data_IF_993525878266
#
_entry.id   IF_993525878266
#
_cell.length_a   1.000
_cell.length_b   1.000
_cell.length_c   1.000
_cell.angle_alpha   90.00
_cell.angle_beta   90.00
_cell.angle_gamma   90.00
#
_symmetry.space_group_name_H-M   'P 1'
#
loop_
_entity.id
_entity.type
_entity.pdbx_description
1 polymer ?
#
# COMPACT_ATOMS: atom_id res chain seq x y z
N UNK A 1 16.62 18.38 -10.86
CA UNK A 1 16.12 17.87 -10.59
C UNK A 1 16.32 17.10 -10.27
N UNK A 2 15.94 17.02 -10.12
CA UNK A 2 15.67 16.19 -9.84
C UNK A 2 15.42 15.69 -9.02
N UNK A 3 15.30 15.78 -8.78
CA UNK A 3 14.47 15.36 -7.82
C UNK A 3 14.12 15.24 -7.56
N UNK A 4 12.97 15.52 -7.91
CA UNK A 4 12.00 14.92 -7.80
C UNK A 4 11.59 13.97 -7.91
N UNK A 5 12.34 13.52 -8.38
CA UNK A 5 11.83 12.08 -8.81
C UNK A 5 11.49 11.05 -7.15
N UNK A 6 12.81 11.56 -6.71
CA UNK A 6 12.54 10.60 -6.03
C UNK A 6 11.13 10.62 -4.29
N UNK A 7 10.34 12.08 -5.00
CA UNK A 7 9.03 12.07 -4.15
C UNK A 7 7.86 10.86 -4.37
N UNK A 8 8.40 10.98 -5.57
CA UNK A 8 7.03 9.75 -6.40
C UNK A 8 7.04 8.36 -5.82
N UNK A 9 8.30 7.72 -5.58
CA UNK A 9 8.27 6.74 -4.96
C UNK A 9 7.82 6.75 -3.59
N UNK A 10 8.19 7.15 -2.89
CA UNK A 10 7.67 7.33 -1.62
C UNK A 10 6.04 7.38 -1.59
N UNK A 11 5.62 7.37 -2.45
CA UNK A 11 4.14 6.78 -2.48
C UNK A 11 3.50 6.06 -3.14
N UNK A 12 4.66 4.85 -4.03
CA UNK A 12 4.00 3.97 -4.26
C UNK A 12 3.82 2.83 -3.37
N UNK A 13 3.09 1.83 -3.49
CA UNK A 13 2.20 0.90 -3.08
C UNK A 13 2.68 -0.42 -3.84
N UNK A 14 3.62 -1.34 -3.88
CA UNK A 14 4.00 -2.69 -4.21
C UNK A 14 3.16 -3.68 -3.46
N UNK A 15 3.19 -4.73 -3.91
CA UNK A 15 2.46 -6.32 -3.46
C UNK A 15 3.66 -6.28 -2.03
N UNK A 16 4.46 -6.06 -1.49
CA UNK A 16 5.13 -6.58 -0.47
C UNK A 16 4.99 -5.37 0.60
N UNK A 17 4.38 -4.19 0.39
CA UNK A 17 4.54 -3.25 0.93
C UNK A 17 2.88 -3.02 1.54
N UNK A 18 2.13 -3.59 0.51
CA UNK A 18 0.53 -3.50 0.84
C UNK A 18 0.20 -4.99 1.83
N UNK A 19 1.06 -5.66 2.08
CA UNK A 19 0.78 -6.95 2.80
C UNK A 19 1.62 -6.53 4.18
N UNK A 20 2.67 -5.83 4.11
CA UNK A 20 3.24 -5.57 5.18
C UNK A 20 1.92 -4.15 6.13
N UNK A 21 1.80 -3.20 5.12
CA UNK A 21 0.60 -2.64 5.76
C UNK A 21 -0.61 -3.52 6.66
N UNK A 22 -0.99 -4.57 5.58
CA UNK A 22 -2.03 -5.07 6.40
C UNK A 22 -1.79 -6.06 7.51
N UNK A 23 -0.68 -6.65 7.63
CA UNK A 23 0.08 -7.02 8.64
C UNK A 23 -0.24 -6.61 10.28
N UNK A 24 0.52 -5.15 9.37
CA UNK A 24 0.71 -4.35 10.61
C UNK A 24 -0.70 -3.57 11.23
N UNK A 25 -1.94 -3.77 10.42
CA UNK A 25 -2.77 -3.29 10.95
C UNK A 25 -3.75 -4.74 11.26
N UNK A 26 -3.22 -5.69 11.58
CA UNK A 26 -3.69 -7.04 11.76
C UNK A 26 -4.89 -7.01 11.04
N UNK A 27 -5.46 -6.73 9.76
CA UNK A 27 -6.17 -7.16 9.09
C UNK A 27 -6.00 -8.17 7.89
N UNK A 28 -8.06 -8.49 8.13
CA UNK A 28 -7.43 -9.66 7.15
C UNK A 28 -7.25 -9.21 5.00
N UNK A 29 -7.24 -9.27 4.52
CA UNK A 29 -7.90 -9.05 2.98
C UNK A 29 -8.80 -8.58 3.14
N UNK A 30 -10.08 -9.45 3.38
CA UNK A 30 -11.21 -8.87 3.64
C UNK A 30 -11.62 -7.24 4.36
N UNK A 31 -10.60 -7.79 5.12
CA UNK A 31 -11.28 -6.44 6.53
C UNK A 31 -10.50 -5.29 5.37
N UNK A 32 -9.26 -5.12 4.99
CA UNK A 32 -8.72 -3.98 4.31
C UNK A 32 -9.64 -3.80 3.03
N UNK A 33 -10.21 -4.69 2.42
CA UNK A 33 -11.19 -4.80 0.84
C UNK A 33 -12.00 -3.18 1.34
N UNK A 34 -12.72 -3.58 2.89
CA UNK A 34 -13.86 -3.27 3.28
C UNK A 34 -13.36 -1.41 3.49
N UNK A 35 -12.09 -1.60 4.23
CA UNK A 35 -11.86 -0.26 4.58
C UNK A 35 -11.50 0.95 3.33
N UNK A 36 -10.79 0.09 2.47
CA UNK A 36 -10.41 1.06 1.12
C UNK A 36 -11.78 1.10 0.11
N UNK A 37 -12.96 0.28 0.45
CA UNK A 37 -13.68 0.44 -0.62
C UNK A 37 -13.82 -0.33 -1.63
N UNK A 38 -12.93 -1.25 -1.54
CA UNK A 38 -12.94 -2.27 -3.02
C UNK A 38 -13.04 -3.53 -2.57
N UNK A 39 -12.86 -4.69 -3.23
CA UNK A 39 -12.86 -6.15 -2.97
C UNK A 39 -12.12 -6.48 -2.92
N UNK A 40 -12.27 -7.60 -2.13
CA UNK A 40 -11.37 -8.70 -2.02
C UNK A 40 -10.34 -9.26 -2.63
N UNK A 41 -10.61 -9.80 -3.81
CA UNK A 41 -10.30 -9.70 -5.14
C UNK A 41 -9.03 -9.12 -5.74
N UNK A 42 -9.49 -7.59 -5.23
CA UNK A 42 -8.76 -6.13 -5.85
C UNK A 42 -7.15 -6.65 -4.45
N UNK A 43 -7.31 -6.72 -3.58
CA UNK A 43 -6.05 -6.62 -2.35
C UNK A 43 -5.72 -7.62 -3.04
N UNK A 44 -6.02 -9.06 -3.09
CA UNK A 44 -5.60 -10.32 -3.68
C UNK A 44 -4.60 -10.05 -4.73
N UNK A 45 -4.86 -9.32 -5.50
CA UNK A 45 -4.52 -8.70 -7.03
C UNK A 45 -3.54 -8.26 -6.45
N UNK A 46 -3.48 -6.90 -5.74
CA UNK A 46 -2.11 -6.37 -5.57
C UNK A 46 -1.18 -7.38 -4.70
N UNK A 47 -1.75 -7.99 -3.93
CA UNK A 47 -0.20 -8.96 -3.30
C UNK A 47 0.35 -9.88 -3.86
N UNK A 48 -0.21 -10.33 -4.61
CA UNK A 48 0.72 -11.27 -5.78
C UNK A 48 0.97 -10.76 -6.73
N UNK A 49 0.83 -9.20 -7.16
CA UNK A 49 1.62 -8.37 -8.11
C UNK A 49 1.35 -7.99 -9.11
N UNK A 50 -0.14 -8.29 -9.82
CA UNK A 50 -0.94 -8.76 -10.80
C UNK A 50 -1.22 -6.99 -11.43
N UNK A 51 -2.16 -6.56 -10.10
CA UNK A 51 -2.21 -4.94 -10.22
C UNK A 51 -1.43 -4.28 -9.28
N UNK A 52 -1.60 -3.20 -9.41
CA UNK A 52 -1.24 -1.79 -8.76
C UNK A 52 -2.28 -0.99 -8.17
N UNK A 53 -2.11 -0.37 -7.22
CA UNK A 53 -3.15 0.16 -6.75
C UNK A 53 -3.12 1.59 -7.61
N UNK A 54 -4.15 2.47 -7.61
CA UNK A 54 -4.13 3.45 -8.24
C UNK A 54 -3.57 4.29 -7.49
N UNK A 55 -3.67 5.47 -7.78
CA UNK A 55 -3.09 6.92 -7.37
C UNK A 55 -4.15 7.14 -6.35
N UNK A 56 -5.15 7.63 -6.30
CA UNK A 56 -6.13 8.14 -5.49
C UNK A 56 -6.04 6.76 -4.45
N UNK A 57 -6.24 5.45 -4.62
CA UNK A 57 -6.24 4.69 -3.77
C UNK A 57 -4.89 4.34 -3.04
N UNK A 58 -3.63 4.69 -3.60
CA UNK A 58 -2.58 4.79 -3.31
C UNK A 58 -2.52 6.22 -2.06
N UNK A 59 -2.71 7.35 -2.06
CA UNK A 59 -2.92 8.03 -1.50
C UNK A 59 -3.98 7.96 -0.10
N UNK A 60 -5.19 7.49 -0.43
CA UNK A 60 -5.58 6.84 0.89
C UNK A 60 -4.86 5.77 1.78
N UNK A 61 -3.88 5.12 0.97
CA UNK A 61 -3.33 3.90 1.40
C UNK A 61 -2.36 4.42 2.64
N UNK A 62 -1.16 5.76 1.89
CA UNK A 62 -0.61 6.47 2.84
C UNK A 62 -1.16 7.33 3.75
N UNK A 63 -2.25 7.55 3.80
CA UNK A 63 -3.14 8.27 4.96
C UNK A 63 -3.52 7.37 5.86
N UNK A 64 -3.74 6.08 5.77
CA UNK A 64 -4.11 4.86 6.73
C UNK A 64 -2.93 4.74 7.46
N UNK A 65 -1.30 4.37 6.56
CA UNK A 65 -0.71 4.35 7.01
C UNK A 65 0.13 5.44 7.77
N UNK A 66 0.06 6.65 8.10
CA UNK A 66 0.29 7.59 8.84
C UNK A 66 -0.30 7.75 9.78
N UNK A 67 -1.62 7.17 9.67
CA UNK A 67 -2.51 7.58 10.98
C UNK A 67 -2.18 6.12 11.72
N UNK A 68 -1.63 4.70 11.31
CA UNK A 68 -1.10 3.79 11.86
C UNK A 68 0.14 3.76 12.50
N UNK A 69 0.89 4.76 12.44
CA UNK A 69 2.52 4.88 12.48
C UNK A 69 3.36 3.53 11.65
N UNK A 70 2.56 3.39 10.55
CA UNK A 70 3.28 2.16 9.62
C UNK A 70 4.45 2.63 9.12
N UNK A 71 5.47 2.70 8.79
CA UNK A 71 6.91 3.15 8.01
C UNK A 71 7.38 1.17 7.47
N UNK A 72 7.79 1.15 6.40
CA UNK A 72 7.99 0.24 5.38
C UNK A 72 9.71 0.86 4.75
N UNK A 73 10.64 -0.12 5.22
CA UNK A 73 11.66 0.28 4.52
C UNK A 73 12.10 -0.40 3.39
N UNK A 74 11.95 -0.25 2.26
CA UNK A 74 12.20 -0.94 1.01
C UNK A 74 13.79 -1.87 1.46
N UNK A 75 14.02 -3.24 1.73
CA UNK A 75 15.32 -3.73 2.03
C UNK A 75 16.09 -3.22 1.05
N UNK A 76 17.44 -2.79 1.24
CA UNK A 76 18.20 -1.92 0.91
C UNK A 76 19.23 -3.05 0.13
N UNK A 77 19.49 -3.00 -0.86
CA UNK A 77 20.19 -3.76 -0.89
C UNK A 77 20.65 -4.11 -0.97
#
# INVERSE_FOLDING_TARGET
MTAKRHVVYETEWDAEKIKALRDHLGLTQQQLAEELGVRQQTISEWEVGVYEPRRSTSKYLNLIAERAGFSYKARKN
#
